data_IF_812595669180
#
_entry.id   IF_812595669180
#
_cell.length_a   1.000
_cell.length_b   1.000
_cell.length_c   1.000
_cell.angle_alpha   90.00
_cell.angle_beta   90.00
_cell.angle_gamma   90.00
#
_symmetry.space_group_name_H-M   'P 1'
#
loop_
_entity.id
_entity.type
_entity.pdbx_description
1 polymer ?
#
# COMPACT_ATOMS: atom_id res chain seq x y z
N UNK A 1 -26.88 -16.30 6.46
CA UNK A 1 -25.17 -17.42 5.98
C UNK A 1 -24.53 -15.39 5.52
N UNK A 2 -25.84 -14.69 5.33
CA UNK A 2 -25.10 -12.98 5.12
C UNK A 2 -24.75 -12.17 6.28
N UNK A 3 -25.52 -12.38 7.41
CA UNK A 3 -25.30 -11.45 8.39
C UNK A 3 -23.69 -11.66 9.06
N UNK A 4 -23.34 -13.58 9.10
CA UNK A 4 -22.08 -13.17 9.74
C UNK A 4 -20.61 -12.73 9.25
N UNK A 5 -20.83 -12.68 7.85
CA UNK A 5 -19.67 -12.31 6.93
C UNK A 5 -19.62 -10.71 6.57
N UNK A 6 -21.09 -9.86 6.55
CA UNK A 6 -21.31 -8.56 7.00
C UNK A 6 -20.55 -8.21 8.34
N UNK A 7 -20.52 -9.11 9.26
CA UNK A 7 -20.17 -8.61 10.47
C UNK A 7 -18.57 -8.71 10.56
N UNK A 8 -18.29 -10.20 9.74
CA UNK A 8 -16.47 -9.87 9.96
C UNK A 8 -15.73 -8.91 8.73
N UNK A 9 -16.62 -8.50 7.68
CA UNK A 9 -16.12 -7.64 6.98
C UNK A 9 -16.21 -6.05 7.38
N UNK A 10 -17.20 -6.07 8.37
CA UNK A 10 -17.68 -4.46 9.16
C UNK A 10 -16.65 -4.67 10.37
N UNK A 11 -16.00 -5.52 11.01
CA UNK A 11 -15.29 -5.80 12.03
C UNK A 11 -13.72 -5.75 11.67
N UNK A 12 -13.50 -6.11 10.76
CA UNK A 12 -12.22 -5.80 9.59
C UNK A 12 -12.05 -4.82 9.18
N UNK A 13 -12.99 -3.88 8.82
CA UNK A 13 -12.86 -2.32 8.44
C UNK A 13 -12.79 -1.62 9.84
N UNK A 14 -13.57 -1.95 10.73
CA UNK A 14 -13.12 -1.12 12.05
C UNK A 14 -12.20 -1.62 12.99
N UNK A 15 -11.46 -2.89 12.95
CA UNK A 15 -10.25 -3.47 12.94
C UNK A 15 -9.11 -2.76 12.53
N UNK A 16 -9.22 -1.89 11.40
CA UNK A 16 -8.62 -1.54 10.60
C UNK A 16 -8.22 0.01 11.15
N UNK A 17 -9.44 0.92 11.93
CA UNK A 17 -9.42 1.90 12.71
C UNK A 17 -8.69 2.11 14.02
N UNK A 18 -9.25 0.62 14.63
CA UNK A 18 -8.60 0.32 15.75
C UNK A 18 -6.91 0.70 15.90
N UNK A 19 -6.05 0.33 15.19
CA UNK A 19 -4.52 0.84 15.16
C UNK A 19 -4.23 2.07 15.70
N UNK A 20 -5.08 3.23 14.86
CA UNK A 20 -4.74 4.52 15.12
C UNK A 20 -4.90 4.72 16.58
N UNK A 21 -5.67 4.26 17.27
CA UNK A 21 -6.30 4.40 18.79
C UNK A 21 -5.31 3.98 19.38
N UNK A 22 -4.91 2.33 19.30
CA UNK A 22 -3.47 1.58 19.95
C UNK A 22 -2.31 2.18 20.10
N UNK A 23 -2.26 3.17 19.18
CA UNK A 23 -0.53 3.59 18.76
C UNK A 23 -0.51 5.27 19.64
N UNK A 24 -1.49 6.09 20.08
CA UNK A 24 -1.28 6.08 21.11
C UNK A 24 -0.78 6.45 22.47
N UNK A 25 -1.29 4.91 22.86
CA UNK A 25 -0.62 4.67 24.04
C UNK A 25 0.04 3.70 24.16
N UNK A 26 1.16 3.26 23.36
CA UNK A 26 1.96 2.18 22.82
C UNK A 26 3.33 3.38 23.15
N UNK A 27 4.10 3.11 23.98
CA UNK A 27 5.09 4.48 24.50
C UNK A 27 6.03 3.76 23.26
N UNK A 28 6.50 4.59 22.98
CA UNK A 28 7.31 4.54 21.66
C UNK A 28 9.17 4.33 21.09
N UNK A 29 9.26 2.84 22.26
CA UNK A 29 10.27 2.09 22.28
C UNK A 29 10.67 1.23 22.26
N UNK A 30 9.63 0.14 21.89
CA UNK A 30 10.18 -1.48 22.50
C UNK A 30 9.24 -2.30 21.11
N UNK A 31 8.80 -1.61 19.93
CA UNK A 31 7.82 -2.32 19.08
C UNK A 31 8.25 -1.79 17.97
N UNK A 32 9.26 -1.68 17.16
CA UNK A 32 9.81 -0.89 15.77
C UNK A 32 9.15 -1.70 14.99
N UNK A 33 8.77 -3.07 14.82
CA UNK A 33 8.60 -3.84 13.48
C UNK A 33 6.86 -3.97 13.56
N UNK A 34 5.69 -3.21 14.85
CA UNK A 34 4.49 -3.11 15.26
C UNK A 34 4.31 -1.58 14.46
N UNK A 35 5.22 -1.02 14.90
CA UNK A 35 4.83 0.57 14.52
C UNK A 35 5.25 0.63 12.78
N UNK A 36 6.25 0.15 12.16
CA UNK A 36 6.52 -0.13 10.69
C UNK A 36 5.40 -1.56 9.88
N UNK A 37 4.43 -2.06 10.67
CA UNK A 37 3.75 -2.64 10.19
C UNK A 37 2.22 -1.58 10.65
N UNK A 38 2.07 -0.76 11.17
CA UNK A 38 0.98 0.33 11.42
C UNK A 38 1.35 1.33 10.41
N UNK A 39 2.56 1.64 10.10
CA UNK A 39 3.19 3.44 9.22
C UNK A 39 2.27 3.60 8.30
N UNK A 40 1.91 2.11 7.27
CA UNK A 40 1.01 2.79 6.29
C UNK A 40 -0.12 2.54 6.90
N UNK A 41 -0.43 3.27 7.50
CA UNK A 41 -2.55 3.35 7.99
C UNK A 41 -2.08 4.98 8.47
N UNK A 42 -0.87 5.34 8.53
CA UNK A 42 -0.88 6.71 9.23
C UNK A 42 -0.85 7.77 8.50
N UNK A 43 -0.57 7.73 7.08
CA UNK A 43 -0.71 8.81 6.19
C UNK A 43 -1.53 8.36 5.10
N UNK A 44 -2.17 9.26 3.89
CA UNK A 44 -2.89 8.92 3.01
C UNK A 44 -1.86 8.09 1.82
N UNK A 45 -1.11 8.60 1.47
CA UNK A 45 0.10 8.64 0.55
C UNK A 45 0.44 6.85 0.73
N UNK A 46 0.75 6.36 2.28
CA UNK A 46 1.37 5.18 2.04
C UNK A 46 0.21 4.02 2.63
N UNK A 47 -1.31 4.57 2.94
CA UNK A 47 -2.12 4.10 2.99
C UNK A 47 -2.86 3.38 1.37
N UNK A 48 -2.95 5.12 0.96
CA UNK A 48 -3.81 4.38 -0.37
C UNK A 48 -2.91 3.67 -1.71
N UNK A 49 -1.74 3.76 -1.62
CA UNK A 49 -0.38 2.44 -2.97
C UNK A 49 -0.80 1.58 -2.73
N UNK A 50 -0.94 1.07 -1.26
CA UNK A 50 -1.18 -0.65 -1.43
C UNK A 50 -2.50 -1.16 -1.60
N UNK A 51 -3.39 -0.66 -0.79
CA UNK A 51 -4.54 -0.66 -1.46
C UNK A 51 -5.01 -0.67 -2.49
N UNK A 52 -4.21 0.29 -3.42
CA UNK A 52 -4.70 0.49 -5.38
C UNK A 52 -3.99 -0.41 -5.28
N UNK A 53 -3.00 -1.03 -5.62
CA UNK A 53 -1.84 -2.43 -5.77
C UNK A 53 -2.65 -3.18 -5.41
N UNK A 54 -3.17 -3.51 -4.58
CA UNK A 54 -4.08 -4.54 -4.32
C UNK A 54 -5.18 -4.82 -5.54
N UNK A 55 -5.49 -3.80 -5.77
CA UNK A 55 -7.31 -3.67 -6.40
C UNK A 55 -6.67 -3.98 -7.84
N UNK A 56 -5.47 -3.48 -8.51
CA UNK A 56 -5.21 -3.28 -9.60
C UNK A 56 -4.48 -4.82 -9.33
N UNK A 57 -4.00 -5.38 -8.85
CA UNK A 57 -3.25 -7.05 -9.11
C UNK A 57 -4.27 -7.88 -8.99
N UNK A 58 -5.66 -7.62 -8.23
CA UNK A 58 -6.75 -8.19 -8.37
C UNK A 58 -6.93 -8.97 -9.79
N UNK A 59 -7.79 -7.81 -10.66
CA UNK A 59 -7.37 -7.80 -12.27
C UNK A 59 -6.65 -9.09 -13.26
N UNK A 60 -5.27 -8.98 -12.74
CA UNK A 60 -3.88 -9.67 -13.30
C UNK A 60 -3.97 -11.27 -12.90
N UNK A 61 -4.76 -11.93 -13.88
CA UNK A 61 -5.10 -13.62 -13.24
C UNK A 61 -3.59 -13.73 -13.44
N UNK A 62 -2.91 -13.73 -13.99
CA UNK A 62 -1.57 -14.44 -14.48
C UNK A 62 -0.48 -14.08 -12.87
N UNK A 63 -0.23 -14.89 -12.24
CA UNK A 63 0.81 -14.97 -11.69
C UNK A 63 0.80 -14.09 -10.81
N UNK A 64 -0.33 -13.88 -9.69
CA UNK A 64 -0.87 -12.94 -8.62
C UNK A 64 -0.44 -13.00 -7.42
N UNK A 65 0.08 -13.89 -7.27
CA UNK A 65 1.38 -13.76 -6.05
C UNK A 65 2.59 -13.87 -6.00
N UNK A 66 3.21 -13.92 -7.00
CA UNK A 66 4.22 -13.25 -7.51
C UNK A 66 4.43 -11.71 -7.87
N UNK A 67 3.10 -11.33 -8.28
CA UNK A 67 3.34 -9.63 -8.36
C UNK A 67 3.19 -8.96 -7.14
N UNK A 68 2.56 -9.56 -6.22
CA UNK A 68 2.25 -8.93 -4.62
C UNK A 68 3.63 -9.43 -3.69
N UNK A 69 3.93 -10.48 -4.15
CA UNK A 69 5.39 -10.53 -3.13
C UNK A 69 6.85 -9.68 -4.04
N UNK A 70 6.05 -9.22 -5.69
CA UNK A 70 7.97 -8.33 -5.95
C UNK A 70 6.97 -7.07 -5.56
N UNK A 71 5.86 -6.46 -5.09
CA UNK A 71 5.65 -5.34 -5.00
C UNK A 71 6.11 -5.52 -3.01
N UNK A 72 6.02 -6.32 -2.26
CA UNK A 72 6.34 -6.58 -0.69
C UNK A 72 8.15 -6.84 -0.46
N UNK A 73 8.37 -7.17 -1.53
CA UNK A 73 10.33 -7.13 -1.30
C UNK A 73 10.77 -5.91 -1.83
N UNK A 74 9.88 -5.04 -2.97
CA UNK A 74 10.59 -4.23 -2.97
C UNK A 74 10.13 -2.67 -2.07
N UNK A 75 9.43 -2.75 -1.81
CA UNK A 75 9.35 -2.17 -0.10
C UNK A 75 10.23 -2.29 0.75
N UNK A 76 10.41 -3.53 0.90
CA UNK A 76 11.66 -3.98 2.11
C UNK A 76 12.54 -3.88 1.32
N UNK A 77 12.81 -3.71 0.03
CA UNK A 77 14.06 -3.33 -0.75
C UNK A 77 14.55 -1.60 -0.65
N UNK A 78 13.28 -0.73 -0.56
CA UNK A 78 13.40 0.42 -0.74
C UNK A 78 13.67 0.99 0.57
N UNK A 79 13.03 0.03 1.59
CA UNK A 79 13.29 0.64 2.91
C UNK A 79 14.29 0.41 3.30
N UNK A 80 14.65 -0.65 3.14
CA UNK A 80 16.41 -0.58 3.55
C UNK A 80 17.50 -0.47 2.45
N UNK A 81 17.13 -0.18 1.44
CA UNK A 81 18.06 0.97 0.81
C UNK A 81 18.74 2.40 1.65
N UNK A 82 17.16 3.05 2.04
CA UNK A 82 17.18 4.26 2.77
C UNK A 82 17.98 4.31 4.18
N UNK A 83 18.14 3.01 4.81
CA UNK A 83 18.63 2.65 5.91
C UNK A 83 20.40 2.80 5.62
N UNK A 84 20.60 2.50 4.54
CA UNK A 84 22.13 2.94 3.55
C UNK A 84 22.54 4.11 3.77
N UNK A 85 21.57 4.66 3.29
CA UNK A 85 21.82 6.35 2.71
C UNK A 85 21.64 6.57 1.33
N UNK A 86 21.25 5.54 0.55
CA UNK A 86 20.93 5.69 -0.87
C UNK A 86 19.13 6.07 -0.84
N UNK A 87 19.52 7.13 -1.50
CA UNK A 87 18.04 8.38 -1.25
C UNK A 87 17.71 8.26 -2.85
N UNK A 88 16.53 8.39 -3.19
CA UNK A 88 16.11 8.12 -3.98
C UNK A 88 15.30 9.54 -4.49
N UNK A 89 16.30 10.17 -4.90
CA UNK A 89 14.97 11.73 -5.64
C UNK A 89 13.73 11.71 -5.99
N UNK A 90 13.03 12.71 -5.26
CA UNK A 90 11.09 12.47 -5.83
C UNK A 90 10.84 11.68 -5.18
N UNK A 91 11.31 10.89 -4.07
CA UNK A 91 10.47 9.53 -3.68
C UNK A 91 8.83 9.94 -3.42
N UNK A 92 8.39 10.89 -2.88
CA UNK A 92 7.07 12.00 -2.64
C UNK A 92 6.54 11.62 -3.94
N UNK A 93 6.52 12.76 -5.02
CA UNK A 93 6.54 12.15 -6.64
C UNK A 93 6.06 11.40 -6.56
N UNK A 94 7.31 10.11 -6.96
CA UNK A 94 7.11 9.01 -7.41
C UNK A 94 5.71 8.28 -6.85
N UNK A 95 5.31 8.00 -5.74
CA UNK A 95 4.56 7.49 -4.79
C UNK A 95 3.29 8.32 -5.58
N UNK A 96 3.13 9.57 -5.50
CA UNK A 96 1.81 9.61 -6.08
C UNK A 96 1.48 9.15 -7.75
N UNK A 97 2.88 9.47 -8.25
CA UNK A 97 2.70 8.84 -9.85
C UNK A 97 2.67 7.10 -10.05
N UNK A 98 3.15 6.98 -9.06
CA UNK A 98 2.54 5.34 -8.99
C UNK A 98 1.11 5.12 -8.74
N UNK A 99 0.75 5.70 -7.14
CA UNK A 99 -0.51 5.78 -7.13
C UNK A 99 -1.67 6.16 -7.96
N UNK A 100 -1.47 7.19 -8.49
CA UNK A 100 -2.67 7.27 -9.93
C UNK A 100 -2.42 6.13 -11.27
N UNK A 101 -0.97 5.92 -11.94
CA UNK A 101 -1.45 5.34 -12.86
C UNK A 101 -1.86 3.80 -12.50
N UNK A 102 -1.46 3.27 -11.09
CA UNK A 102 -1.60 2.26 -10.50
C UNK A 102 -3.51 2.44 -10.32
N UNK A 103 -3.52 3.18 -10.12
CA UNK A 103 -5.38 3.46 -9.98
C UNK A 103 -6.23 3.46 -11.33
N UNK A 104 -5.54 3.99 -13.01
CA UNK A 104 -6.08 4.48 -13.81
C UNK A 104 -5.56 2.64 -13.90
N UNK A 105 -4.97 2.29 -14.04
CA UNK A 105 -4.94 0.83 -14.43
C UNK A 105 -5.86 0.10 -14.11
N UNK A 106 -6.53 0.16 -12.17
CA UNK A 106 -7.30 -0.62 -11.40
C UNK A 106 -8.93 0.07 -12.55
N UNK A 107 -8.93 1.19 -13.11
CA UNK A 107 -10.31 1.60 -13.64
C UNK A 107 -10.46 1.29 -14.38
N UNK A 108 -9.36 0.73 -15.58
CA UNK A 108 -9.79 0.52 -16.92
C UNK A 108 -9.43 -0.87 -16.55
N UNK A 109 -9.59 -1.42 -15.43
CA UNK A 109 -8.78 -3.06 -15.36
C UNK A 109 -8.40 -3.55 -16.65
N UNK A 110 -7.31 -2.96 -16.33
CA UNK A 110 -5.83 -3.77 -17.55
C UNK A 110 -5.08 -4.02 -17.15
N UNK A 111 -5.19 -5.37 -17.85
CA UNK A 111 -4.72 -6.50 -17.38
C UNK A 111 -2.93 -6.59 -18.01
N UNK A 112 -2.29 -6.05 -16.78
CA UNK A 112 -1.18 -5.78 -17.78
C UNK A 112 -0.16 -7.07 -17.83
N UNK A 113 0.67 -7.59 -19.08
CA UNK A 113 1.42 -8.20 -18.79
C UNK A 113 2.63 -8.46 -17.77
N UNK A 114 2.75 -9.85 -17.58
CA UNK A 114 3.99 -9.86 -15.83
C UNK A 114 5.23 -8.87 -16.74
N UNK A 115 5.68 -8.90 -17.86
CA UNK A 115 7.47 -8.01 -18.31
C UNK A 115 6.78 -6.22 -17.71
N UNK A 116 5.94 -5.89 -17.65
CA UNK A 116 5.27 -4.60 -17.67
C UNK A 116 4.82 -4.40 -16.23
N UNK A 117 4.15 -5.26 -15.98
CA UNK A 117 3.69 -5.32 -14.52
C UNK A 117 5.08 -5.55 -12.91
N UNK A 118 5.62 -6.16 -13.57
CA UNK A 118 7.00 -6.20 -12.75
C UNK A 118 7.41 -5.48 -12.21
N UNK A 119 8.27 -5.05 -12.91
CA UNK A 119 9.18 -3.50 -13.15
C UNK A 119 8.28 -2.20 -12.50
N UNK A 120 7.02 -2.14 -13.12
CA UNK A 120 6.12 -1.17 -12.75
C UNK A 120 5.93 -1.31 -10.59
N UNK A 121 5.65 -2.50 -10.83
CA UNK A 121 5.17 -2.91 -8.88
C UNK A 121 6.93 -2.77 -8.10
N UNK A 122 7.61 -3.42 -8.78
CA UNK A 122 9.23 -2.48 -8.15
C UNK A 122 9.25 -1.72 -7.97
N UNK A 123 9.05 -0.51 -8.79
CA UNK A 123 9.27 0.73 -8.61
C UNK A 123 8.23 1.22 -7.75
N UNK A 124 7.28 1.11 -7.53
CA UNK A 124 6.41 1.31 -6.71
C UNK A 124 6.34 1.33 -5.21
N UNK A 125 6.71 -0.27 -5.31
CA UNK A 125 7.17 -0.35 -3.98
C UNK A 125 8.49 -0.04 -3.37
N UNK A 126 9.71 -0.05 -3.96
CA UNK A 126 10.79 0.79 -3.62
C UNK A 126 10.35 2.40 -3.24
N UNK A 127 9.59 3.11 -4.58
CA UNK A 127 9.66 4.38 -3.91
C UNK A 127 8.23 4.60 -2.49
N UNK A 128 7.64 3.38 -2.30
CA UNK A 128 7.17 3.61 -1.06
C UNK A 128 7.77 3.16 0.13
N UNK A 129 8.74 2.46 0.02
CA UNK A 129 10.06 1.71 1.05
C UNK A 129 10.67 3.16 1.69
N UNK A 130 11.46 4.02 0.44
CA UNK A 130 12.04 4.86 0.65
C UNK A 130 11.21 5.81 1.57
N UNK A 131 9.78 6.70 0.85
CA UNK A 131 9.02 7.24 1.45
C UNK A 131 9.28 7.35 3.09
N UNK A 132 7.74 5.99 3.16
CA UNK A 132 8.25 5.52 4.58
C UNK A 132 9.12 6.11 5.91
N UNK A 133 10.31 5.56 4.97
CA UNK A 133 11.81 5.65 5.53
C UNK A 133 12.41 6.97 5.55
N UNK A 134 12.07 7.50 4.93
CA UNK A 134 12.36 9.24 5.29
C UNK A 134 11.90 10.22 6.23
N UNK A 135 10.92 9.72 6.68
CA UNK A 135 9.83 10.06 7.38
C UNK A 135 10.24 9.82 8.94
N UNK A 136 10.65 8.71 8.77
CA UNK A 136 10.95 8.43 9.96
C UNK A 136 12.62 7.94 11.06
N UNK A 137 13.17 8.76 9.61
CA UNK A 137 14.88 8.56 9.59
C UNK A 137 15.53 9.50 11.03
N UNK A 138 16.02 8.78 12.06
CA UNK A 138 16.79 9.16 13.35
C UNK A 138 16.21 9.26 14.49
N UNK A 139 14.73 8.30 14.76
CA UNK A 139 13.62 8.36 15.74
C UNK A 139 13.84 6.60 15.83
N UNK A 140 14.17 6.07 14.69
CA UNK A 140 13.73 4.58 15.40
C UNK A 140 15.33 3.93 16.01
N UNK A 141 15.17 3.10 16.84
CA UNK A 141 16.21 2.61 17.13
C UNK A 141 16.44 1.00 16.67
N UNK A 142 15.99 0.41 15.60
CA UNK A 142 16.09 -0.69 14.70
C UNK A 142 15.69 -0.44 13.39
N UNK A 143 16.24 0.41 12.34
CA UNK A 143 15.52 1.15 11.29
C UNK A 143 15.13 -0.52 10.30
N UNK A 144 15.85 -1.54 10.42
CA UNK A 144 15.82 -2.62 9.28
C UNK A 144 14.47 -3.28 9.98
N UNK A 145 14.28 -3.44 11.91
CA UNK A 145 12.86 -3.81 11.87
C UNK A 145 11.52 -3.17 11.57
N UNK A 146 11.66 -1.98 11.64
CA UNK A 146 10.74 -1.31 10.54
C UNK A 146 10.43 -1.48 9.72
N UNK A 147 11.62 -1.27 8.77
CA UNK A 147 11.38 -1.36 7.35
C UNK A 147 10.84 -2.55 6.99
N UNK A 148 11.04 -3.85 7.96
CA UNK A 148 9.68 -5.26 7.52
C UNK A 148 8.91 -5.62 8.07
N UNK A 149 8.61 -4.13 9.40
CA UNK A 149 7.14 -4.07 9.67
C UNK A 149 6.34 -3.55 8.51
N UNK A 150 7.39 -2.18 7.69
CA UNK A 150 6.62 -1.36 6.41
C UNK A 150 5.96 -2.30 5.43
N UNK A 151 6.95 -3.18 4.93
CA UNK A 151 7.45 -3.87 3.82
C UNK A 151 5.64 -5.27 3.95
N UNK A 152 5.50 -5.96 5.70
CA UNK A 152 4.75 -6.61 5.94
C UNK A 152 3.30 -6.04 6.06
N UNK A 153 2.90 -4.96 6.69
CA UNK A 153 1.91 -4.20 6.20
C UNK A 153 1.16 -3.67 5.08
N UNK A 154 2.03 -3.03 4.23
CA UNK A 154 2.00 -2.77 2.80
C UNK A 154 1.73 -3.89 2.33
N UNK A 155 1.90 -4.95 2.06
CA UNK A 155 1.87 -6.04 1.56
C UNK A 155 0.95 -6.88 2.52
N UNK A 156 0.39 -7.16 3.53
CA UNK A 156 -0.71 -6.89 3.95
C UNK A 156 -1.83 -6.70 2.97
N UNK A 157 -2.02 -5.16 3.36
CA UNK A 157 -3.09 -4.00 2.76
C UNK A 157 -3.27 -4.66 1.50
N UNK A 158 -2.23 -4.75 0.42
CA UNK A 158 -2.54 -5.79 -1.08
C UNK A 158 -2.40 -6.88 -1.09
N UNK A 159 -2.76 -7.83 0.19
CA UNK A 159 -3.13 -8.79 -0.54
C UNK A 159 -4.85 -8.70 -0.02
N UNK A 160 -4.98 -8.12 1.08
CA UNK A 160 -6.33 -7.94 1.84
C UNK A 160 -7.25 -7.72 0.49
N UNK A 161 -6.99 -6.01 -0.05
CA UNK A 161 -7.57 -5.79 -1.02
C UNK A 161 -7.61 -6.51 -2.73
N UNK A 162 -6.71 -7.43 -2.74
CA UNK A 162 -7.25 -8.18 -3.79
C UNK A 162 -7.55 -9.27 -3.33
N UNK A 163 -7.43 -9.84 -2.62
CA UNK A 163 -8.49 -10.82 -1.59
C UNK A 163 -10.04 -10.62 -1.89
N UNK A 164 -9.99 -9.60 -1.25
CA UNK A 164 -11.45 -8.87 -1.56
C UNK A 164 -11.88 -9.03 -3.20
N UNK A 165 -11.66 -8.22 -3.62
CA UNK A 165 -11.80 -8.14 -5.28
C UNK A 165 -11.93 -10.01 -5.66
N UNK A 166 -11.07 -10.54 -5.61
CA UNK A 166 -11.22 -12.10 -5.89
C UNK A 166 -11.97 -12.66 -5.30
N UNK A 167 -12.81 -12.77 -3.85
CA UNK A 167 -13.73 -13.55 -3.63
C UNK A 167 -14.88 -13.43 -3.91
N UNK A 168 -14.92 -14.18 -5.20
CA UNK A 168 -16.25 -14.68 -6.24
C UNK A 168 -17.49 -14.56 -5.91
N UNK A 169 -17.96 -14.41 -4.71
CA UNK A 169 -18.71 -14.52 -4.01
C UNK A 169 -19.81 -13.29 -4.80
N UNK A 170 -19.43 -12.18 -4.64
CA UNK A 170 -19.96 -10.85 -5.44
C UNK A 170 -19.89 -10.74 -7.06
N UNK A 171 -20.55 -10.64 -7.91
CA UNK A 171 -20.35 -9.93 -9.04
C UNK A 171 -20.51 -8.32 -8.91
N UNK A 172 -20.53 -7.99 -8.14
CA UNK A 172 -20.81 -6.21 -8.13
C UNK A 172 -19.09 -5.71 -7.69
N UNK A 173 -18.47 -6.82 -6.72
CA UNK A 173 -16.74 -6.44 -6.39
C UNK A 173 -15.95 -5.82 -7.24
N UNK A 174 -15.83 -6.13 -8.20
CA UNK A 174 -14.53 -5.67 -9.48
C UNK A 174 -15.83 -4.25 -9.65
N UNK A 175 -16.58 -3.74 -10.00
CA UNK A 175 -17.29 -2.54 -10.32
C UNK A 175 -17.07 -1.58 -9.09
N UNK A 176 -16.92 -2.26 -7.47
CA UNK A 176 -16.70 -0.91 -6.39
C UNK A 176 -15.19 -1.07 -6.10
N UNK A 177 -14.47 -1.99 -6.76
CA UNK A 177 -13.02 -1.79 -6.77
C UNK A 177 -12.54 -0.87 -7.92
N UNK A 178 -13.22 -1.15 -9.11
CA UNK A 178 -12.77 0.36 -10.00
C UNK A 178 -13.89 1.93 -9.28
N UNK A 179 -14.89 1.81 -9.30
CA UNK A 179 -15.16 2.74 -8.45
C UNK A 179 -14.13 3.61 -7.21
N UNK A 180 -13.60 2.73 -6.55
CA UNK A 180 -13.25 2.90 -5.56
C UNK A 180 -11.43 3.57 -5.64
N UNK A 181 -11.10 2.83 -7.00
CA UNK A 181 -9.50 3.11 -7.44
C UNK A 181 -9.86 4.62 -8.26
N UNK A 182 -11.06 5.10 -9.04
CA UNK A 182 -11.58 6.44 -9.31
C UNK A 182 -11.13 7.48 -7.98
N UNK A 183 -12.00 7.31 -6.99
CA UNK A 183 -11.52 7.99 -5.68
C UNK A 183 -10.34 8.21 -5.34
N UNK A 184 -10.05 7.10 -4.99
CA UNK A 184 -8.28 6.88 -5.13
C UNK A 184 -7.50 8.02 -5.54
N UNK A 185 -7.46 7.88 -7.19
CA UNK A 185 -7.00 8.04 -8.59
C UNK A 185 -6.96 9.84 -8.28
N UNK A 186 -8.53 10.27 -8.44
CA UNK A 186 -8.63 11.79 -8.42
C UNK A 186 -7.97 12.20 -6.70
N UNK A 187 -7.87 11.55 -5.67
CA UNK A 187 -7.07 12.32 -4.09
C UNK A 187 -6.02 12.32 -4.92
N UNK A 188 -5.37 11.42 -5.27
CA UNK A 188 -3.83 10.89 -5.37
C UNK A 188 -3.76 12.35 -6.61
N UNK A 189 -3.93 12.61 -7.48
CA UNK A 189 -4.34 13.70 -8.34
C UNK A 189 -4.28 15.16 -8.09
N UNK A 190 -5.20 14.93 -6.90
CA UNK A 190 -5.42 16.51 -6.06
C UNK A 190 -3.96 17.01 -5.19
N UNK A 191 -4.04 16.13 -4.52
CA UNK A 191 -2.45 15.93 -3.69
C UNK A 191 -1.70 16.56 -4.26
N UNK A 192 -0.89 15.58 -5.83
CA UNK A 192 0.13 15.35 -6.22
C UNK A 192 0.16 17.25 -6.80
N UNK A 193 -0.80 17.31 -7.63
CA UNK A 193 -1.10 18.65 -8.08
C UNK A 193 -0.83 20.11 -6.98
N UNK A 194 -1.29 19.83 -6.15
CA UNK A 194 -0.79 21.31 -4.46
C UNK A 194 0.06 20.91 -4.26
N UNK A 195 1.57 19.78 -3.99
CA UNK A 195 2.12 19.73 -3.69
C UNK A 195 3.46 20.01 -4.87
N UNK A 196 3.49 20.21 -6.14
CA UNK A 196 4.10 20.91 -7.39
C UNK A 196 4.19 21.81 -7.11
N UNK A 197 2.47 22.70 -7.10
CA UNK A 197 2.57 24.06 -7.19
C UNK A 197 2.71 25.15 -5.72
N UNK A 198 3.53 24.52 -4.77
CA UNK A 198 3.90 24.57 -3.39
C UNK A 198 5.15 24.88 -3.59
#
# INVERSE_FOLDING_TARGET
>A
MTKRLLRAGTLGLLCSFTPVAAQAHMGFSRFDVVEGVLNPLLSMSTLLLPVVTGLWVAFCRRCFGARLAIFALAVLVGAGAQTQGVVMPYADSMVFVALIATGLATIFAWQAPFRLAAPWLALSGWSLGQLNMIKETGTLKDPLLFAFGIAVGSGLLAVYFAGVIRARRFSWLPIAGRVLASWITAAGLMVWVLQVYQ
#
